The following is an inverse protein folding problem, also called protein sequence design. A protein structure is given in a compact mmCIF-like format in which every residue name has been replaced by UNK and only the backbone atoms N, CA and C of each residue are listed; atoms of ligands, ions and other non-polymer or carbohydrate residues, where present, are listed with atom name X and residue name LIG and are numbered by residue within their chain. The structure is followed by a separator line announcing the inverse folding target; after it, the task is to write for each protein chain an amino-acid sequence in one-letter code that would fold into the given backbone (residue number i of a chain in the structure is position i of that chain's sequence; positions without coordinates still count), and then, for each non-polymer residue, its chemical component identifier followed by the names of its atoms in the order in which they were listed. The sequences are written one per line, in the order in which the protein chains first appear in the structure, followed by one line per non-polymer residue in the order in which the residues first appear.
data_IF_317319531083
#
_entry.id   IF_317319531083
#
_cell.length_a   1.000
_cell.length_b   1.000
_cell.length_c   1.000
_cell.angle_alpha   90.00
_cell.angle_beta   90.00
_cell.angle_gamma   90.00
#
_symmetry.space_group_name_H-M   'P 1'
#
loop_
_entity.id
_entity.type
_entity.pdbx_description
1 polymer ?
#
# COMPACT_ATOMS: atom_id res chain seq x y z
N UNK A 1 -28.54 8.99 -7.00
CA UNK A 1 -27.34 9.04 -6.12
C UNK A 1 -26.41 8.98 -7.31
N UNK A 2 -25.01 9.98 -7.35
CA UNK A 2 -24.12 9.75 -7.97
C UNK A 2 -23.21 8.84 -8.11
N UNK A 3 -23.02 7.80 -8.90
CA UNK A 3 -21.89 6.57 -8.76
C UNK A 3 -20.04 7.29 -8.76
N UNK A 4 -19.65 6.84 -7.39
CA UNK A 4 -17.70 7.43 -7.96
C UNK A 4 -17.21 6.25 -7.88
N UNK A 5 -16.57 6.07 -9.33
CA UNK A 5 -15.23 4.82 -8.85
C UNK A 5 -14.01 5.37 -7.76
N UNK A 6 -13.75 4.23 -7.73
CA UNK A 6 -12.52 4.34 -7.02
C UNK A 6 -11.33 3.76 -7.77
N UNK A 7 -10.24 4.42 -7.97
CA UNK A 7 -8.99 4.13 -8.58
C UNK A 7 -7.71 3.93 -7.44
N UNK A 8 -7.68 2.63 -6.68
CA UNK A 8 -6.39 2.74 -6.04
C UNK A 8 -4.98 2.52 -6.32
N UNK A 9 -4.43 3.73 -5.67
CA UNK A 9 -2.97 4.12 -6.79
C UNK A 9 -1.89 3.40 -5.60
N UNK A 10 -2.05 2.46 -4.43
CA UNK A 10 -1.10 2.06 -3.69
C UNK A 10 0.43 1.42 -3.82
N UNK A 11 0.05 0.57 -4.98
CA UNK A 11 0.84 -0.14 -5.45
C UNK A 11 1.55 0.95 -6.15
N UNK A 12 1.24 1.95 -7.07
CA UNK A 12 2.27 3.08 -8.03
C UNK A 12 2.91 4.14 -6.49
N UNK A 13 2.12 4.34 -5.82
CA UNK A 13 2.92 5.18 -4.72
C UNK A 13 3.87 4.13 -4.07
N UNK A 14 3.51 3.33 -3.85
CA UNK A 14 4.82 2.40 -2.78
C UNK A 14 5.84 2.39 -3.96
N UNK A 15 5.72 1.90 -5.03
CA UNK A 15 7.31 1.60 -6.15
C UNK A 15 7.82 2.86 -5.87
N UNK A 16 7.04 4.46 -6.09
CA UNK A 16 7.67 5.61 -6.51
C UNK A 16 8.40 6.40 -5.19
N UNK A 17 7.71 5.81 -4.11
CA UNK A 17 8.41 6.68 -2.78
C UNK A 17 9.71 6.02 -2.09
N UNK A 18 10.59 5.37 -2.81
CA UNK A 18 11.41 5.18 -2.74
C UNK A 18 12.57 4.04 -1.63
N UNK A 19 11.54 4.36 -0.71
CA UNK A 19 12.05 3.77 0.61
C UNK A 19 11.93 2.64 1.04
N UNK A 20 10.57 2.09 0.43
CA UNK A 20 10.01 1.00 1.04
C UNK A 20 9.75 -0.16 -0.39
N UNK A 21 10.73 -0.96 -1.10
CA UNK A 21 10.23 -1.91 -1.70
C UNK A 21 9.15 -2.97 -1.16
N UNK A 22 8.60 -3.39 -1.60
CA UNK A 22 7.17 -4.46 -1.79
C UNK A 22 7.73 -5.07 -2.03
N UNK A 23 7.79 -6.81 -1.74
CA UNK A 23 8.34 -7.82 -2.60
C UNK A 23 6.98 -8.47 -3.53
N UNK A 24 7.46 -8.97 -4.37
CA UNK A 24 6.08 -9.95 -5.15
C UNK A 24 4.94 -9.98 -4.28
N UNK A 25 5.16 -10.85 -2.78
CA UNK A 25 4.53 -11.55 -2.37
C UNK A 25 3.37 -10.69 -1.57
N UNK A 26 4.43 -9.65 -1.26
CA UNK A 26 3.53 -8.00 -0.59
C UNK A 26 2.55 -7.61 -1.29
N UNK A 27 3.03 -6.89 -2.77
CA UNK A 27 2.18 -6.12 -3.92
C UNK A 27 1.04 -7.40 -4.16
N UNK A 28 1.20 -8.50 -4.08
CA UNK A 28 0.20 -9.94 -4.35
C UNK A 28 -0.96 -9.54 -3.33
N UNK A 29 -0.27 -9.16 -2.31
CA UNK A 29 -1.46 -9.54 -1.31
C UNK A 29 -1.76 -8.12 -0.70
N UNK A 30 -1.60 -6.94 -1.18
CA UNK A 30 -1.80 -5.42 -1.00
C UNK A 30 -3.02 -5.65 -2.81
N UNK A 31 -2.99 -5.86 -3.50
CA UNK A 31 -3.90 -6.17 -4.42
C UNK A 31 -5.15 -7.05 -4.27
N UNK A 32 -4.99 -8.32 -3.46
CA UNK A 32 -5.61 -9.36 -2.75
C UNK A 32 -6.71 -8.50 -1.77
N UNK A 33 -6.09 -8.04 -1.22
CA UNK A 33 -6.82 -7.44 -0.30
C UNK A 33 -7.99 -5.70 -0.57
N UNK A 34 -7.25 -5.23 -1.76
CA UNK A 34 -7.98 -4.28 -2.39
C UNK A 34 -8.82 -4.90 -3.03
N UNK A 35 -8.88 -5.67 -4.29
CA UNK A 35 -9.67 -6.82 -4.77
C UNK A 35 -11.03 -7.05 -3.97
N UNK A 36 -11.05 -7.43 -2.48
CA UNK A 36 -12.08 -7.89 -1.47
C UNK A 36 -12.43 -6.99 -1.04
N UNK A 37 -11.91 -5.84 -0.91
CA UNK A 37 -13.10 -4.34 -0.67
C UNK A 37 -13.64 -3.81 -1.88
N UNK A 38 -13.85 -4.56 -3.18
CA UNK A 38 -14.24 -4.07 -4.30
C UNK A 38 -14.07 -3.10 -4.67
N UNK A 39 -13.24 -2.74 -5.22
CA UNK A 39 -12.38 -1.18 -5.45
C UNK A 39 -12.47 -1.54 -6.90
N UNK A 40 -12.74 -0.59 -7.81
CA UNK A 40 -13.11 -0.31 -8.78
C UNK A 40 -12.17 -0.79 -10.08
N UNK A 41 -11.15 0.59 -9.81
CA UNK A 41 -9.52 -0.03 -10.62
C UNK A 41 -8.14 0.07 -9.45
N UNK A 42 -7.54 -1.33 -9.71
CA UNK A 42 -6.30 -1.30 -9.27
C UNK A 42 -5.38 -1.06 -9.86
N UNK A 43 -4.13 0.40 -9.60
CA UNK A 43 -3.31 0.64 -10.58
C UNK A 43 -1.89 0.37 -10.26
N UNK A 44 -1.60 -0.52 -11.29
CA UNK A 44 0.09 -1.07 -10.38
C UNK A 44 0.82 -0.01 -10.24
N UNK A 45 2.37 -0.11 -10.36
CA UNK A 45 3.21 0.63 -10.75
C UNK A 45 3.30 0.64 -11.97
N UNK A 46 4.77 1.29 -13.17
CA UNK A 46 5.54 1.28 -13.96
C UNK A 46 5.88 -0.01 -14.14
N UNK A 47 5.90 -0.37 -15.60
CA UNK A 47 7.16 -1.63 -15.79
C UNK A 47 8.52 -0.68 -16.16
N UNK A 48 9.44 -0.95 -14.90
CA UNK A 48 10.44 -0.48 -15.44
C UNK A 48 11.31 -1.75 -15.62
N UNK A 49 11.32 -2.99 -14.66
CA UNK A 49 12.25 -4.12 -14.87
C UNK A 49 11.17 -5.10 -15.70
N UNK A 50 11.54 -5.22 -17.04
CA UNK A 50 10.55 -6.12 -17.55
C UNK A 50 10.55 -7.38 -17.37
N UNK A 51 11.61 -7.69 -16.99
CA UNK A 51 11.13 -9.31 -16.36
C UNK A 51 10.73 -9.70 -15.05
N UNK A 52 10.44 -8.87 -14.14
CA UNK A 52 10.07 -8.78 -12.61
C UNK A 52 8.55 -7.98 -12.87
N UNK A 53 8.30 -6.57 -13.20
CA UNK A 53 7.36 -6.21 -13.33
C UNK A 53 6.10 -6.79 -13.95
N UNK A 54 6.32 -7.51 -15.37
CA UNK A 54 5.87 -8.32 -15.95
C UNK A 54 5.06 -9.24 -15.82
N UNK A 55 6.13 -10.15 -14.65
CA UNK A 55 5.52 -11.31 -14.04
C UNK A 55 4.60 -11.02 -13.34
N UNK A 56 4.90 -10.20 -12.03
CA UNK A 56 4.05 -9.57 -10.96
C UNK A 56 2.60 -8.82 -11.96
N UNK A 57 2.47 -8.55 -12.51
CA UNK A 57 1.26 -7.87 -13.91
C UNK A 57 0.81 -9.09 -13.92
N UNK A 58 0.95 -9.90 -14.56
CA UNK A 58 0.48 -11.15 -15.17
C UNK A 58 -0.08 -11.97 -14.16
N UNK A 59 0.15 -11.84 -12.90
CA UNK A 59 -0.19 -12.83 -11.84
C UNK A 59 -1.10 -11.81 -11.73
N UNK A 60 -1.43 -10.65 -11.32
CA UNK A 60 -2.69 -9.84 -10.88
C UNK A 60 -3.59 -9.83 -12.45
N UNK A 61 -3.16 -9.53 -13.28
CA UNK A 61 -4.07 -10.23 -14.54
C UNK A 61 -5.16 -11.28 -14.51
N UNK A 62 -4.68 -12.46 -13.88
CA UNK A 62 -5.03 -13.59 -13.85
C UNK A 62 -5.94 -14.11 -12.62
N UNK A 63 -5.69 -13.22 -11.24
CA UNK A 63 -6.02 -13.00 -10.05
C UNK A 63 -7.32 -12.25 -9.80
N UNK A 64 -7.46 -11.21 -10.70
CA UNK A 64 -8.26 -10.02 -10.08
C UNK A 64 -9.44 -10.25 -10.92
N UNK A 65 -10.47 -10.36 -10.22
CA UNK A 65 -11.94 -10.68 -11.07
C UNK A 65 -12.71 -9.47 -11.23
N UNK A 66 -12.87 -8.56 -10.03
CA UNK A 66 -13.56 -7.63 -10.21
C UNK A 66 -13.39 -6.59 -10.84
N UNK A 67 -11.90 -6.06 -10.16
CA UNK A 67 -10.87 -4.88 -10.06
C UNK A 67 -10.86 -4.45 -11.66
N UNK A 68 -10.82 -3.59 -12.46
CA UNK A 68 -10.21 -3.39 -13.78
C UNK A 68 -8.61 -3.10 -13.39
N UNK A 69 -7.82 -3.93 -14.19
CA UNK A 69 -6.36 -3.48 -14.15
C UNK A 69 -5.74 -2.48 -14.90
N UNK A 70 -5.42 -1.91 -13.96
CA UNK A 70 -4.77 -0.22 -14.81
C UNK A 70 -2.93 -0.37 -14.81
N UNK A 71 -2.78 -0.34 -15.79
CA UNK A 71 -1.26 -0.57 -16.04
C UNK A 71 -0.71 1.05 -16.24
N UNK A 72 -0.33 1.90 -15.56
CA UNK A 72 0.36 2.97 -15.73
C UNK A 72 2.08 2.86 -16.87
N UNK A 73 1.80 3.81 -18.23
CA UNK A 73 2.69 3.92 -18.87
C UNK A 73 3.35 5.17 -19.10
N UNK A 74 4.47 5.29 -19.85
CA UNK A 74 5.17 6.52 -20.26
C UNK A 74 5.24 6.77 -21.79
N UNK A 75 5.09 8.47 -21.72
CA UNK A 75 5.29 8.43 -23.33
C UNK A 75 6.19 7.25 -24.26
N UNK A 76 5.85 6.22 -24.28
CA UNK A 76 6.43 5.40 -25.38
C UNK A 76 5.92 4.19 -25.59
N UNK A 77 6.00 3.89 -27.22
CA UNK A 77 4.49 3.08 -27.73
C UNK A 77 5.54 1.79 -27.30
N UNK A 78 6.75 1.23 -26.83
CA UNK A 78 6.97 0.02 -26.91
C UNK A 78 6.60 -0.54 -25.33
N UNK A 79 6.84 0.66 -24.47
CA UNK A 79 6.06 0.64 -23.22
C UNK A 79 4.81 -0.08 -23.14
N UNK A 80 3.99 0.60 -23.96
CA UNK A 80 2.56 0.81 -24.28
C UNK A 80 2.17 -0.89 -24.93
N UNK A 81 3.23 -1.19 -25.66
CA UNK A 81 2.74 -2.67 -26.09
C UNK A 81 3.35 -3.34 -25.35
N UNK A 82 4.09 -3.41 -24.55
CA UNK A 82 4.56 -4.39 -23.35
C UNK A 82 3.54 -4.19 -21.78
N UNK A 83 2.96 -3.20 -21.89
CA UNK A 83 2.16 -3.04 -20.77
C UNK A 83 0.91 -4.01 -21.41
N UNK A 84 0.21 -3.56 -22.17
CA UNK A 84 -0.98 -4.00 -23.34
C UNK A 84 -0.87 -5.70 -23.33
N UNK A 85 0.24 -6.26 -24.01
CA UNK A 85 0.84 -7.70 -24.00
C UNK A 85 0.75 -8.36 -22.64
N UNK A 86 1.38 -7.90 -21.48
CA UNK A 86 1.38 -8.16 -20.23
C UNK A 86 -0.15 -8.53 -19.41
N UNK A 87 -1.06 -7.57 -20.01
CA UNK A 87 -2.38 -7.55 -18.85
C UNK A 87 -3.32 -7.91 -20.25
N UNK A 88 -3.13 -8.35 -21.00
CA UNK A 88 -3.99 -9.35 -22.02
C UNK A 88 -5.15 -10.17 -21.23
N UNK A 89 -4.69 -10.69 -20.45
CA UNK A 89 -5.42 -12.10 -19.69
C UNK A 89 -6.43 -11.36 -18.52
N UNK A 90 -6.06 -10.12 -18.21
CA UNK A 90 -7.09 -9.05 -17.59
C UNK A 90 -8.58 -9.25 -18.00
N UNK A 91 -9.30 -9.87 -17.11
CA UNK A 91 -11.16 -9.50 -17.53
C UNK A 91 -11.62 -7.79 -17.63
N UNK A 92 -10.58 -7.09 -16.74
CA UNK A 92 -11.12 -5.35 -17.57
C UNK A 92 -9.43 -4.95 -17.30
N UNK A 93 -8.95 -4.92 -18.53
CA UNK A 93 -7.52 -4.39 -18.55
C UNK A 93 -7.62 -2.66 -18.96
N UNK A 94 -6.80 -1.90 -18.15
CA UNK A 94 -6.78 -0.23 -18.69
C UNK A 94 -5.16 0.09 -18.59
N UNK A 95 -4.97 1.00 -19.66
CA UNK A 95 -3.77 1.84 -19.89
C UNK A 95 -3.85 3.11 -19.53
N UNK A 96 -3.43 2.86 -18.28
CA UNK A 96 -3.18 4.96 -18.17
C UNK A 96 -2.00 5.77 -18.40
N UNK A 97 -1.92 6.30 -19.54
CA UNK A 97 -0.54 7.04 -20.14
C UNK A 97 -0.15 8.62 -19.50
N UNK A 98 0.53 8.63 -18.82
CA UNK A 98 0.32 9.54 -17.43
C UNK A 98 1.85 10.50 -18.85
N UNK A 99 1.25 11.98 -18.50
CA UNK A 99 2.24 12.68 -19.08
C UNK A 99 2.11 13.92 -18.56
N UNK A 100 3.49 14.55 -18.18
CA UNK A 100 3.28 15.95 -16.95
C UNK A 100 2.90 16.85 -18.34
N UNK A 101 1.88 18.11 -17.89
CA UNK A 101 1.78 19.06 -18.92
C UNK A 101 2.22 20.92 -18.33
N UNK A 102 2.48 20.48 -16.83
CA UNK A 102 2.88 21.47 -16.67
C UNK A 102 5.01 21.76 -17.27
N UNK A 103 4.83 23.55 -17.44
CA UNK A 103 6.42 23.59 -18.31
C UNK A 103 7.42 22.94 -17.76
N UNK A 104 7.62 22.68 -15.82
CA UNK A 104 8.34 22.27 -15.01
C UNK A 104 8.64 21.05 -15.31
N UNK A 105 7.44 20.31 -15.35
CA UNK A 105 7.43 18.47 -15.70
C UNK A 105 7.53 18.43 -16.68
N UNK A 106 7.78 19.07 -18.03
CA UNK A 106 7.72 18.73 -19.40
C UNK A 106 9.83 18.78 -19.34
N UNK A 107 9.96 19.96 -18.84
CA UNK A 107 11.64 20.06 -19.15
C UNK A 107 11.79 19.33 -18.21
N UNK A 108 11.81 18.57 -17.26
CA UNK A 108 12.08 17.77 -16.37
C UNK A 108 12.28 16.29 -16.45
N UNK A 109 11.10 15.63 -17.23
CA UNK A 109 11.06 14.29 -17.37
C UNK A 109 11.24 14.18 -18.42
N UNK A 110 10.97 14.62 -19.53
CA UNK A 110 11.09 14.61 -21.23
C UNK A 110 12.04 15.33 -21.89
N UNK A 111 12.84 16.73 -21.52
CA UNK A 111 13.17 17.78 -21.63
C UNK A 111 12.61 18.57 -23.04
N UNK A 112 11.35 18.83 -23.11
CA UNK A 112 10.50 19.22 -24.33
C UNK A 112 9.65 20.02 -23.68
N UNK A 113 9.74 20.72 -25.16
CA UNK A 113 8.50 21.79 -25.00
C UNK A 113 7.39 21.54 -25.43
N UNK A 114 6.17 22.04 -25.10
CA UNK A 114 4.67 22.06 -25.57
C UNK A 114 4.82 21.49 -26.94
N UNK A 115 5.14 22.48 -27.87
CA UNK A 115 4.94 21.89 -29.23
C UNK A 115 6.01 20.61 -29.72
N UNK A 116 6.57 20.39 -29.50
CA UNK A 116 7.10 19.03 -29.40
C UNK A 116 6.46 17.85 -28.28
N UNK A 117 5.95 17.71 -27.44
CA UNK A 117 5.52 17.11 -26.54
C UNK A 117 3.82 16.30 -27.47
N UNK A 118 2.96 17.67 -27.82
CA UNK A 118 1.98 17.22 -28.37
C UNK A 118 1.83 16.30 -29.25
N UNK A 119 2.83 16.38 -30.76
CA UNK A 119 2.64 15.36 -31.66
C UNK A 119 3.19 14.08 -31.36
N UNK A 120 4.12 13.97 -30.20
CA UNK A 120 4.62 12.95 -29.40
C UNK A 120 3.42 11.91 -28.80
N UNK A 121 2.46 12.92 -27.94
CA UNK A 121 1.15 12.71 -27.33
C UNK A 121 0.19 11.53 -28.57
N UNK A 122 0.17 12.76 -29.51
CA UNK A 122 -1.11 12.13 -30.70
C UNK A 122 -0.46 10.81 -31.09
N UNK A 123 0.78 10.43 -31.26
CA UNK A 123 1.78 9.59 -31.67
C UNK A 123 1.29 8.28 -30.81
N UNK A 124 1.66 8.55 -29.57
CA UNK A 124 1.67 7.11 -28.91
C UNK A 124 0.54 6.89 -28.04
N UNK A 125 -0.81 7.97 -28.35
CA UNK A 125 -1.93 7.45 -27.68
C UNK A 125 -2.86 6.85 -28.54
N UNK A 126 -2.53 7.01 -30.43
CA UNK A 126 -3.20 6.22 -30.77
C UNK A 126 -2.94 5.02 -31.36
N UNK A 127 -1.31 5.07 -30.80
CA UNK A 127 -0.98 3.27 -30.93
C UNK A 127 -1.36 2.81 -29.91
N UNK A 128 -1.93 3.71 -28.10
CA UNK A 128 -2.44 2.69 -27.13
C UNK A 128 -4.40 2.32 -27.44
N UNK A 129 -4.89 3.20 -28.12
CA UNK A 129 -5.97 3.50 -28.35
C UNK A 129 -5.96 2.30 -29.47
N UNK A 130 -5.49 1.94 -30.36
CA UNK A 130 -5.39 0.91 -31.39
C UNK A 130 -5.11 -0.45 -30.70
N UNK A 131 -4.70 -1.00 -29.66
CA UNK A 131 -4.62 -1.94 -29.05
C UNK A 131 -5.27 -2.39 -28.11
N UNK A 132 -5.64 -1.35 -27.02
CA UNK A 132 -6.45 -0.93 -25.67
C UNK A 132 -7.81 -0.17 -25.97
N UNK A 133 -8.68 -0.87 -25.73
CA UNK A 133 -10.38 -0.21 -25.96
C UNK A 133 -10.31 0.95 -24.64
N UNK A 134 -9.54 1.06 -23.83
CA UNK A 134 -10.04 1.36 -22.17
C UNK A 134 -8.79 2.28 -22.09
N UNK A 135 -8.91 2.98 -22.07
CA UNK A 135 -6.85 3.94 -22.19
C UNK A 135 -7.87 5.46 -21.80
N UNK A 136 -7.25 5.26 -20.42
CA UNK A 136 -6.77 6.39 -19.51
C UNK A 136 -5.48 7.31 -19.95
N UNK A 137 -5.87 8.73 -20.11
CA UNK A 137 -4.75 9.94 -19.81
C UNK A 137 -4.64 10.64 -18.80
N UNK A 138 -3.81 10.77 -17.92
CA UNK A 138 -3.54 11.50 -16.97
C UNK A 138 -2.82 12.56 -17.42
N UNK A 139 -3.28 13.99 -17.08
CA UNK A 139 -2.31 15.11 -17.22
C UNK A 139 -1.94 15.28 -15.99
N UNK A 140 -0.79 14.97 -16.19
CA UNK A 140 0.36 15.06 -14.54
C UNK A 140 0.61 16.70 -14.32
N UNK A 141 0.66 17.15 -12.94
CA UNK A 141 0.94 18.67 -13.04
C UNK A 141 -0.56 19.48 -13.58
N UNK A 142 -1.58 19.10 -13.65
CA UNK A 142 -2.19 20.29 -14.62
C UNK A 142 -2.55 21.10 -13.99
N UNK A 143 -2.54 21.39 -13.18
CA UNK A 143 -2.73 22.67 -11.90
C UNK A 143 -2.32 23.28 -12.29
N UNK A 144 -0.67 23.39 -12.73
CA UNK A 144 0.04 24.43 -13.00
C UNK A 144 0.61 24.93 -14.20
N UNK A 145 -0.02 24.09 -15.14
CA UNK A 145 0.03 23.98 -16.91
C UNK A 145 -0.25 25.18 -17.28
N UNK A 146 -0.02 25.75 -18.35
CA UNK A 146 -0.18 26.42 -19.18
C UNK A 146 -1.78 26.23 -19.74
N UNK A 147 -2.55 26.93 -19.54
CA UNK A 147 -4.09 26.55 -19.73
C UNK A 147 -4.66 26.66 -21.41
N UNK A 148 -4.05 27.21 -22.22
CA UNK A 148 -3.94 27.14 -23.98
C UNK A 148 -3.53 25.93 -24.25
N UNK A 149 -2.30 25.67 -23.73
CA UNK A 149 -1.61 24.41 -24.08
C UNK A 149 -2.33 22.73 -23.58
N UNK A 150 -2.83 22.98 -22.76
CA UNK A 150 -3.67 21.83 -21.42
C UNK A 150 -4.85 21.26 -22.42
N UNK A 151 -5.69 22.49 -22.92
CA UNK A 151 -6.74 22.61 -23.35
C UNK A 151 -6.45 21.53 -24.83
N UNK A 152 -5.28 22.36 -25.54
CA UNK A 152 -5.40 21.56 -26.73
C UNK A 152 -5.13 20.24 -26.66
N UNK A 153 -4.37 19.69 -25.24
CA UNK A 153 -4.01 18.43 -25.42
C UNK A 153 -5.25 17.59 -24.57
N UNK A 154 -6.29 18.31 -23.88
CA UNK A 154 -7.50 17.72 -23.41
C UNK A 154 -8.38 17.23 -24.97
N UNK A 155 -8.43 18.06 -25.87
CA UNK A 155 -9.16 18.34 -26.82
C UNK A 155 -8.59 17.26 -27.56
N UNK A 156 -7.14 17.38 -27.73
CA UNK A 156 -6.51 16.12 -28.64
C UNK A 156 -6.66 14.61 -28.18
N UNK A 157 -6.51 14.30 -26.64
CA UNK A 157 -6.67 13.15 -26.59
C UNK A 157 -7.66 12.49 -26.43
N UNK A 158 -9.15 13.37 -26.00
CA UNK A 158 -10.60 13.03 -26.41
C UNK A 158 -10.84 12.46 -27.36
N UNK A 159 -10.38 13.57 -28.43
CA UNK A 159 -10.43 13.29 -29.59
C UNK A 159 -10.02 11.64 -30.09
N UNK A 160 -8.85 11.17 -29.58
CA UNK A 160 -8.41 10.37 -30.39
C UNK A 160 -8.94 9.33 -29.26
N UNK A 161 -10.05 9.19 -28.66
CA UNK A 161 -10.51 7.92 -27.84
C UNK A 161 -10.57 7.75 -26.22
N UNK A 162 -9.46 8.52 -25.94
CA UNK A 162 -9.57 8.49 -24.22
C UNK A 162 -10.72 8.11 -23.90
N UNK A 163 -10.77 7.72 -22.83
CA UNK A 163 -12.24 7.16 -22.36
C UNK A 163 -12.39 7.58 -20.98
N UNK A 164 -11.18 8.01 -20.49
CA UNK A 164 -10.92 8.72 -19.08
C UNK A 164 -9.87 9.72 -19.03
N UNK A 165 -10.39 10.70 -18.35
CA UNK A 165 -9.52 12.01 -18.32
C UNK A 165 -8.91 12.22 -16.69
N UNK A 166 -7.60 11.98 -16.54
CA UNK A 166 -7.41 12.15 -14.99
C UNK A 166 -6.64 13.83 -14.92
N UNK A 167 -7.14 14.92 -14.17
CA UNK A 167 -6.59 15.88 -14.07
C UNK A 167 -6.00 15.71 -12.43
N UNK A 168 -4.22 15.81 -12.49
CA UNK A 168 -3.87 15.73 -11.04
C UNK A 168 -3.22 17.39 -10.53
N UNK A 169 -3.65 17.25 -9.59
CA UNK A 169 -2.95 18.68 -8.30
C UNK A 169 -1.76 17.76 -7.48
N UNK A 170 -0.55 17.71 -8.28
CA UNK A 170 0.49 16.80 -7.90
C UNK A 170 1.63 17.48 -6.64
N UNK A 171 0.99 18.88 -6.80
CA UNK A 171 1.24 19.70 -5.55
C UNK A 171 1.25 19.48 -4.28
N UNK A 172 -0.07 19.06 -4.44
CA UNK A 172 -1.30 19.06 -3.44
C UNK A 172 -1.27 20.29 -2.54
N UNK A 173 -0.89 21.52 -3.44
CA UNK A 173 -1.19 22.96 -2.71
C UNK A 173 -2.92 23.66 -2.64
N UNK A 174 -3.65 23.12 -3.75
CA UNK A 174 -4.86 23.98 -3.91
C UNK A 174 -6.05 24.06 -2.92
N UNK A 175 -6.24 25.01 -2.68
CA UNK A 175 -7.51 25.10 -1.77
C UNK A 175 -8.67 24.86 -2.42
N UNK A 176 -9.66 23.86 -1.77
CA UNK A 176 -10.66 23.51 -2.78
C UNK A 176 -11.91 24.36 -3.59
N UNK A 177 -11.67 25.75 -3.51
CA UNK A 177 -12.28 27.18 -4.30
C UNK A 177 -11.59 26.52 -5.58
N UNK A 178 -10.14 26.87 -5.60
CA UNK A 178 -9.35 26.76 -6.31
C UNK A 178 -9.44 25.99 -7.65
N UNK A 179 -9.44 24.69 -6.87
CA UNK A 179 -9.80 22.96 -7.76
C UNK A 179 -11.00 23.70 -8.29
N UNK A 180 -12.04 23.77 -7.79
CA UNK A 180 -13.21 24.16 -8.55
C UNK A 180 -13.13 25.42 -9.39
N UNK A 181 -12.50 26.24 -9.35
CA UNK A 181 -12.36 27.01 -10.53
C UNK A 181 -11.48 26.44 -11.20
N UNK A 182 -10.39 25.84 -11.13
CA UNK A 182 -9.63 25.21 -11.80
C UNK A 182 -10.56 24.35 -12.97
N UNK A 183 -11.38 23.50 -12.39
CA UNK A 183 -12.03 22.48 -13.19
C UNK A 183 -13.09 23.45 -13.80
N UNK A 184 -14.24 24.78 -13.78
CA UNK A 184 -14.59 24.95 -14.27
C UNK A 184 -13.59 26.01 -15.01
N UNK A 185 -12.90 26.24 -15.09
CA UNK A 185 -12.34 26.69 -16.04
C UNK A 185 -12.32 25.75 -17.24
N UNK A 186 -11.64 24.76 -16.53
CA UNK A 186 -10.96 23.27 -18.12
C UNK A 186 -12.45 23.14 -18.51
N UNK A 187 -14.07 23.30 -18.18
CA UNK A 187 -14.94 22.57 -18.95
C UNK A 187 -15.17 23.74 -19.81
N UNK A 188 -14.95 25.04 -19.33
CA UNK A 188 -15.32 26.19 -20.11
C UNK A 188 -14.43 26.54 -21.36
N UNK A 189 -13.13 25.56 -21.58
CA UNK A 189 -12.39 25.53 -22.50
C UNK A 189 -12.72 24.66 -23.34
N UNK A 190 -12.48 23.23 -22.67
CA UNK A 190 -12.61 21.75 -23.51
C UNK A 190 -14.24 20.92 -23.35
N UNK A 191 -15.08 21.52 -23.57
CA UNK A 191 -16.87 20.97 -23.38
C UNK A 191 -16.51 19.63 -23.49
N UNK A 192 -15.99 19.03 -25.13
CA UNK A 192 -15.81 17.61 -24.81
C UNK A 192 -15.65 16.60 -24.09
N UNK A 193 -14.88 17.42 -22.10
CA UNK A 193 -14.73 16.86 -21.34
C UNK A 193 -15.95 16.17 -20.70
N UNK A 194 -17.16 16.85 -20.91
CA UNK A 194 -18.25 16.22 -20.52
C UNK A 194 -18.72 14.58 -21.04
N UNK A 195 -17.98 13.96 -22.57
CA UNK A 195 -18.23 12.87 -23.03
C UNK A 195 -17.37 12.11 -22.72
N UNK A 196 -16.59 12.27 -21.55
CA UNK A 196 -15.77 11.08 -20.75
C UNK A 196 -15.80 10.65 -19.05
N UNK A 197 -15.12 10.21 -19.04
CA UNK A 197 -14.98 10.17 -17.27
C UNK A 197 -14.25 11.29 -16.66
N UNK A 198 -14.17 12.41 -16.75
CA UNK A 198 -13.45 13.02 -15.62
C UNK A 198 -12.97 12.19 -14.62
N UNK A 199 -12.04 11.72 -14.10
CA UNK A 199 -10.99 11.45 -13.11
C UNK A 199 -10.09 12.39 -12.21
N UNK A 200 -10.35 12.44 -10.99
CA UNK A 200 -9.02 13.44 -9.97
C UNK A 200 -8.21 12.56 -8.86
N UNK A 201 -6.44 13.30 -9.07
CA UNK A 201 -5.57 12.99 -8.47
C UNK A 201 -5.23 13.93 -7.70
N UNK A 202 -5.67 14.05 -6.30
CA UNK A 202 -4.55 14.84 -5.32
C UNK A 202 -4.01 14.80 -4.71
N UNK A 203 -2.98 15.12 -4.03
CA UNK A 203 -1.82 14.94 -3.53
C UNK A 203 -2.68 15.91 -2.26
N UNK A 204 -1.88 15.30 -0.57
CA UNK A 204 -2.69 16.13 0.57
C UNK A 204 -1.83 16.49 0.98
N UNK A 205 -1.00 17.27 0.65
CA UNK A 205 0.53 17.81 1.40
C UNK A 205 -0.40 18.99 2.80
N UNK A 206 -1.59 19.52 2.15
CA UNK A 206 -2.00 20.80 3.16
C UNK A 206 -3.08 19.33 3.79
N UNK A 207 -3.52 18.38 4.02
CA UNK A 207 -4.86 17.63 5.02
C UNK A 207 -6.09 17.97 4.01
N UNK A 208 -6.08 18.71 2.78
CA UNK A 208 -6.94 18.95 2.14
C UNK A 208 -8.26 18.54 0.52
N UNK A 209 -6.85 17.31 0.27
CA UNK A 209 -7.58 16.50 -0.94
C UNK A 209 -8.86 16.09 -0.87
N UNK A 210 -9.14 15.61 0.83
CA UNK A 210 -10.40 14.99 0.58
C UNK A 210 -11.75 15.98 0.62
N UNK A 211 -11.55 17.41 0.96
CA UNK A 211 -12.35 18.41 0.34
C UNK A 211 -12.59 19.02 -0.97
N UNK A 212 -11.04 19.05 -1.46
CA UNK A 212 -10.89 19.80 -3.01
C UNK A 212 -11.79 18.67 -3.98
N UNK A 213 -11.61 17.44 -3.58
CA UNK A 213 -11.79 16.13 -4.60
C UNK A 213 -13.52 16.36 -4.18
N UNK A 214 -14.16 16.53 -3.21
CA UNK A 214 -15.27 16.57 -3.09
C UNK A 214 -16.04 18.26 -3.75
N UNK A 215 -15.63 18.78 -3.82
CA UNK A 215 -16.15 19.80 -4.94
C UNK A 215 -15.58 19.48 -6.19
N UNK A 216 -15.05 18.74 -6.09
CA UNK A 216 -14.55 18.36 -8.24
C UNK A 216 -15.89 17.44 -8.75
N UNK A 217 -16.04 16.55 -7.72
CA UNK A 217 -17.01 15.65 -7.95
C UNK A 217 -18.58 16.39 -8.15
N UNK A 218 -18.67 17.91 -7.36
CA UNK A 218 -20.05 18.45 -7.49
C UNK A 218 -19.74 19.27 -9.08
N UNK A 219 -18.72 18.89 -9.55
CA UNK A 219 -18.67 20.02 -10.72
C UNK A 219 -18.81 18.82 -11.80
N UNK A 220 -18.71 17.44 -11.58
CA UNK A 220 -18.94 16.41 -12.54
C UNK A 220 -17.51 15.27 -12.52
N UNK A 221 -16.81 15.29 -11.99
CA UNK A 221 -15.70 14.04 -11.81
C UNK A 221 -16.91 12.62 -10.91
N UNK A 222 -16.24 11.93 -12.11
CA UNK A 222 -16.68 10.65 -11.74
C UNK A 222 -15.64 9.37 -11.31
N UNK A 223 -14.51 9.63 -11.47
CA UNK A 223 -13.86 8.47 -10.27
C UNK A 223 -12.80 9.55 -9.70
N UNK A 224 -11.72 8.99 -8.52
CA UNK A 224 -11.13 9.26 -7.86
C UNK A 224 -9.74 8.83 -7.56
N UNK A 225 -8.60 8.83 -7.48
CA UNK A 225 -7.74 8.14 -7.32
C UNK A 225 -7.14 8.22 -5.56
N UNK A 226 -7.43 7.35 -5.24
CA UNK A 226 -7.15 7.07 -3.72
C UNK A 226 -5.71 6.36 -3.34
N UNK A 227 -5.05 6.47 -2.48
CA UNK A 227 -4.21 5.57 -1.51
C UNK A 227 -4.68 4.69 -0.27
N UNK A 228 -4.34 3.21 -0.07
CA UNK A 228 -4.84 2.46 1.01
C UNK A 228 -2.98 2.47 1.85
N UNK A 229 -3.78 2.84 3.39
CA UNK A 229 -2.41 2.93 3.86
C UNK A 229 -1.63 4.89 4.42
N UNK A 230 -1.25 4.98 5.53
CA UNK A 230 -0.54 6.19 5.79
C UNK A 230 0.65 6.70 4.77
N UNK A 231 0.90 7.82 4.99
CA UNK A 231 2.42 8.25 4.14
C UNK A 231 2.84 8.47 2.57
N UNK A 232 1.57 8.27 2.11
CA UNK A 232 2.13 8.42 0.37
C UNK A 232 1.24 9.82 0.51
N UNK A 233 0.98 10.64 1.33
CA UNK A 233 0.49 11.99 0.56
C UNK A 233 -0.28 12.07 -0.30
N UNK A 234 -1.44 11.22 -0.60
CA UNK A 234 -2.67 11.08 -1.39
C UNK A 234 -3.99 10.96 -0.44
N UNK A 235 -4.31 11.33 -1.24
CA UNK A 235 -5.90 10.84 -0.65
C UNK A 235 -6.09 9.42 -0.61
N UNK A 236 -6.19 9.76 1.07
CA UNK A 236 -6.76 8.13 1.84
C UNK A 236 -8.16 7.80 0.92
N UNK A 237 -8.05 6.35 1.11
CA UNK A 237 -9.00 5.35 0.76
C UNK A 237 -10.29 5.49 1.80
N UNK A 238 -9.70 5.29 3.02
CA UNK A 238 -10.30 5.28 4.15
C UNK A 238 -11.25 6.51 4.63
N UNK A 239 -10.46 7.39 4.24
CA UNK A 239 -10.99 8.95 4.75
C UNK A 239 -11.76 8.98 3.87
N UNK A 240 -11.77 9.11 2.82
CA UNK A 240 -12.56 9.43 1.93
C UNK A 240 -14.03 8.47 1.37
N UNK A 241 -13.50 7.30 1.46
CA UNK A 241 -15.40 6.47 1.98
C UNK A 241 -16.06 6.66 2.95
N UNK A 242 -15.24 7.53 4.40
CA UNK A 242 -15.62 7.42 5.47
C UNK A 242 -16.58 8.39 5.79
N UNK A 243 -16.22 9.18 4.92
CA UNK A 243 -16.95 10.71 4.87
C UNK A 243 -17.72 10.52 3.39
N UNK A 244 -17.75 10.05 2.39
CA UNK A 244 -18.65 9.36 1.58
C UNK A 244 -19.89 8.79 2.44
N UNK A 245 -19.64 7.32 3.13
CA UNK A 245 -21.15 6.96 3.91
C UNK A 245 -21.84 7.90 5.27
N UNK A 246 -20.42 8.88 5.93
CA UNK A 246 -21.41 9.50 6.78
C UNK A 246 -22.34 10.66 6.24
N UNK A 247 -21.84 11.07 5.33
CA UNK A 247 -22.81 12.31 4.78
C UNK A 247 -23.42 11.67 3.04
N UNK A 248 -23.55 10.89 3.27
CA UNK A 248 -24.12 10.23 1.87
C UNK A 248 -25.50 10.89 1.81
N UNK A 249 -26.39 11.22 3.00
CA UNK A 249 -27.54 11.97 2.80
C UNK A 249 -28.03 12.97 1.81
N UNK A 250 -26.21 13.95 2.46
CA UNK A 250 -26.36 15.27 2.51
C UNK A 250 -25.32 15.37 0.75
N UNK A 251 -24.57 14.09 0.85
CA UNK A 251 -23.65 14.51 -1.06
C UNK A 251 -24.68 14.36 -2.32
N UNK A 252 -25.53 13.04 -1.83
CA UNK A 252 -26.54 12.43 -2.98
C UNK A 252 -25.44 11.64 -3.92
N UNK A 253 -24.14 11.25 -3.06
CA UNK A 253 -23.01 10.10 -3.41
C UNK A 253 -22.77 8.87 -3.13
N UNK A 254 -22.36 7.60 -3.74
CA UNK A 254 -22.50 6.47 -3.18
C UNK A 254 -20.82 5.99 -4.26
N UNK A 255 -20.33 4.80 -3.89
CA UNK A 255 -19.56 4.28 -3.89
C UNK A 255 -19.81 2.57 -3.70
N UNK A 256 -19.24 1.37 -4.37
CA UNK A 256 -19.34 0.20 -4.61
C UNK A 256 -18.29 -0.43 -3.38
N UNK A 257 -17.58 -0.20 -2.81
CA UNK A 257 -16.75 -0.43 -2.22
C UNK A 257 -17.63 -1.32 -0.38
N UNK A 258 -17.30 -2.35 -0.41
CA UNK A 258 -17.58 -2.99 0.77
C UNK A 258 -16.88 -2.26 1.82
N UNK A 259 -17.39 -1.70 2.19
CA UNK A 259 -17.55 -0.71 3.90
C UNK A 259 -17.29 -1.87 5.02
N UNK A 260 -17.42 -3.10 5.20
CA UNK A 260 -17.70 -3.82 6.46
C UNK A 260 -16.26 -4.20 6.54
N UNK A 261 -15.18 -4.21 5.61
CA UNK A 261 -13.96 -4.41 5.84
C UNK A 261 -13.19 -3.79 5.76
N UNK A 262 -13.27 -2.07 5.38
CA UNK A 262 -12.79 -0.86 5.11
C UNK A 262 -11.15 -0.90 6.14
N UNK A 263 -11.39 -0.52 6.95
CA UNK A 263 -10.72 -0.16 8.22
C UNK A 263 -9.50 -1.06 8.67
N UNK A 264 -10.15 -2.68 8.49
CA UNK A 264 -9.12 -3.55 9.15
C UNK A 264 -8.07 -3.68 7.75
N UNK A 265 -9.05 -3.96 6.21
CA UNK A 265 -8.07 -4.16 4.90
C UNK A 265 -7.11 -2.91 4.90
N UNK A 266 -7.88 -1.58 5.06
CA UNK A 266 -6.91 -0.62 4.92
C UNK A 266 -5.61 -0.56 6.42
N UNK A 267 -5.87 -0.16 7.34
CA UNK A 267 -4.93 -0.98 8.70
C UNK A 267 -3.44 -2.23 8.00
N UNK A 268 -4.38 -3.46 7.31
CA UNK A 268 -3.66 -4.43 7.16
C UNK A 268 -2.33 -3.82 5.64
N UNK A 269 -3.01 -3.40 4.79
CA UNK A 269 -2.26 -2.93 3.71
C UNK A 269 -1.07 -1.38 4.74
N UNK A 270 -1.88 -0.70 5.48
CA UNK A 270 -0.56 0.22 5.89
C UNK A 270 0.27 -0.45 6.67
N UNK A 271 0.19 -1.88 7.28
CA UNK A 271 1.06 -2.85 7.70
C UNK A 271 2.19 -3.53 7.04
N UNK A 272 1.59 -4.08 5.94
CA UNK A 272 2.78 -4.12 4.36
C UNK A 272 3.29 -3.06 4.29
N UNK A 273 2.81 -2.34 3.89
CA UNK A 273 2.92 -1.27 3.31
C UNK A 273 4.24 -0.14 4.16
N UNK A 274 4.10 -0.47 5.75
CA UNK A 274 5.09 0.00 6.42
C UNK A 274 4.64 1.21 6.97
N UNK A 275 3.68 1.53 6.50
CA UNK A 275 3.05 3.22 6.58
C UNK A 275 2.53 3.33 8.26
N UNK A 276 2.50 3.02 9.44
CA UNK A 276 1.87 3.19 10.43
C UNK A 276 2.17 4.48 10.97
N UNK A 277 1.35 5.65 10.69
CA UNK A 277 0.38 6.14 11.36
C UNK A 277 -0.68 6.07 11.81
N UNK A 278 -0.80 4.68 13.15
CA UNK A 278 -2.25 4.34 13.85
C UNK A 278 -2.69 5.65 14.32
N UNK A 279 -3.49 6.73 13.64
CA UNK A 279 -4.84 7.31 14.13
C UNK A 279 -5.36 6.34 14.63
N UNK A 280 -5.41 6.06 15.80
CA UNK A 280 -6.56 5.19 16.85
C UNK A 280 -7.42 6.73 17.09
N UNK A 281 -8.04 7.33 16.43
CA UNK A 281 -9.42 8.16 16.27
C UNK A 281 -10.44 7.21 16.60
N UNK A 282 -11.18 7.02 17.40
CA UNK A 282 -12.68 6.26 17.46
C UNK A 282 -13.40 7.05 16.89
N UNK A 283 -14.10 6.52 15.32
CA UNK A 283 -15.30 7.20 15.01
C UNK A 283 -16.27 7.57 15.79
N UNK A 284 -16.56 9.16 16.04
CA UNK A 284 -18.25 9.46 16.59
C UNK A 284 -18.95 8.85 16.39
N UNK A 285 -19.43 7.62 17.15
CA UNK A 285 -20.84 7.01 16.88
C UNK A 285 -20.82 5.54 16.55
N UNK A 286 -19.30 5.34 16.41
CA UNK A 286 -19.10 3.74 16.66
C UNK A 286 -19.92 3.21 17.98
N UNK A 287 -20.73 2.78 18.41
CA UNK A 287 -20.89 2.17 19.50
C UNK A 287 -19.65 0.68 19.64
N UNK A 288 -18.80 1.05 21.12
CA UNK A 288 -17.93 -0.31 21.10
C UNK A 288 -18.86 -1.27 21.32
N UNK A 289 -18.76 -2.12 20.19
CA UNK A 289 -19.44 -3.74 20.21
C UNK A 289 -17.93 -4.18 20.69
N UNK A 290 -17.75 -4.35 21.82
CA UNK A 290 -16.83 -5.47 22.76
C UNK A 290 -16.62 -6.10 21.91
N UNK A 291 -15.54 -6.24 21.35
CA UNK A 291 -15.04 -7.36 20.52
C UNK A 291 -13.94 -8.26 21.04
N UNK A 292 -14.39 -8.07 22.61
CA UNK A 292 -13.45 -9.19 23.56
C UNK A 292 -14.16 -10.43 23.88
N UNK A 293 -14.97 -11.23 23.03
CA UNK A 293 -15.47 -12.67 23.66
C UNK A 293 -15.48 -13.22 22.66
N UNK A 294 -14.78 -13.66 21.20
CA UNK A 294 -14.35 -14.46 20.06
C UNK A 294 -13.26 -15.26 20.77
N UNK A 295 -12.92 -15.53 21.93
CA UNK A 295 -11.87 -16.25 22.75
C UNK A 295 -12.23 -18.16 21.97
N UNK A 296 -11.36 -18.56 20.76
CA UNK A 296 -10.73 -19.75 20.40
C UNK A 296 -11.38 -20.73 21.52
N UNK A 297 -11.55 -21.56 21.55
CA UNK A 297 -11.33 -22.47 22.86
C UNK A 297 -9.98 -23.01 22.78
N UNK A 298 -9.27 -23.45 24.58
CA UNK A 298 -8.23 -23.36 24.74
C UNK A 298 -7.66 -24.87 24.24
N UNK A 299 -8.16 -25.85 23.28
CA UNK A 299 -7.76 -26.95 22.56
C UNK A 299 -8.12 -26.63 21.14
N UNK A 300 -8.12 -25.20 20.18
CA UNK A 300 -8.38 -24.91 19.37
C UNK A 300 -7.60 -25.73 17.78
N UNK A 301 -7.76 -25.99 17.30
CA UNK A 301 -7.17 -27.16 15.91
C UNK A 301 -6.66 -26.05 15.06
N UNK A 302 -6.00 -26.29 14.26
CA UNK A 302 -5.39 -25.37 12.88
C UNK A 302 -6.63 -25.00 11.95
N UNK A 303 -7.78 -25.95 12.36
CA UNK A 303 -8.69 -25.74 11.18
C UNK A 303 -9.83 -24.61 12.28
N UNK A 304 -9.81 -24.59 13.23
CA UNK A 304 -10.43 -23.71 14.19
C UNK A 304 -9.73 -22.33 13.96
N UNK A 305 -8.71 -22.25 14.10
CA UNK A 305 -7.94 -20.98 13.63
C UNK A 305 -8.10 -20.44 12.39
N UNK A 306 -8.13 -21.65 11.48
CA UNK A 306 -8.12 -21.27 9.85
C UNK A 306 -9.56 -20.69 9.85
N UNK A 307 -10.75 -21.10 9.80
CA UNK A 307 -12.58 -20.92 9.97
C UNK A 307 -12.17 -19.18 10.83
N UNK A 308 -11.96 -19.05 12.05
CA UNK A 308 -11.79 -17.69 12.49
C UNK A 308 -10.93 -16.42 11.44
N UNK A 309 -9.95 -17.21 11.19
CA UNK A 309 -8.94 -16.17 10.15
C UNK A 309 -9.69 -15.80 9.48
N UNK A 310 -10.24 -16.84 8.45
CA UNK A 310 -11.26 -16.28 7.56
C UNK A 310 -12.76 -15.97 7.89
N UNK A 311 -13.07 -16.09 8.75
CA UNK A 311 -14.08 -15.40 9.36
C UNK A 311 -13.86 -13.90 9.46
N UNK A 312 -12.87 -13.31 10.16
CA UNK A 312 -12.47 -11.57 10.13
C UNK A 312 -11.60 -11.05 8.82
N UNK A 313 -11.96 -12.22 7.63
CA UNK A 313 -11.41 -11.62 6.60
C UNK A 313 -9.71 -11.77 5.95
N UNK A 314 -9.29 -12.34 6.41
CA UNK A 314 -8.46 -12.97 6.24
C UNK A 314 -7.71 -14.12 5.30
N UNK A 315 -7.13 -14.06 4.26
CA UNK A 315 -6.77 -15.16 3.31
C UNK A 315 -5.42 -15.72 3.65
N UNK A 316 -4.76 -16.76 4.02
CA UNK A 316 -3.73 -17.15 4.47
C UNK A 316 -3.23 -18.59 4.21
N UNK A 317 -1.87 -18.55 3.26
CA UNK A 317 -1.55 -19.77 2.84
C UNK A 317 -1.63 -20.90 3.34
N UNK A 318 -1.66 -22.45 2.99
CA UNK A 318 -1.29 -23.23 4.44
C UNK A 318 0.13 -23.44 5.02
N UNK A 319 1.13 -22.43 4.27
CA UNK A 319 2.42 -22.14 5.17
C UNK A 319 2.30 -21.54 5.97
N UNK A 320 1.40 -20.17 6.10
CA UNK A 320 1.16 -19.23 6.39
C UNK A 320 0.80 -19.75 7.97
N UNK A 321 -0.10 -20.05 7.49
CA UNK A 321 -1.51 -20.59 8.78
C UNK A 321 -0.32 -22.02 9.36
N UNK A 322 0.25 -22.36 9.02
CA UNK A 322 1.05 -23.35 10.05
C UNK A 322 1.91 -22.67 11.02
N UNK A 323 2.68 -21.59 10.28
CA UNK A 323 3.38 -20.71 11.02
C UNK A 323 2.57 -19.97 12.12
N UNK A 324 1.27 -19.71 11.77
CA UNK A 324 0.52 -19.10 12.65
C UNK A 324 0.14 -19.52 13.43
N UNK A 325 -0.17 -20.96 13.59
CA UNK A 325 -0.87 -21.90 14.44
C UNK A 325 0.53 -22.48 15.48
N UNK A 326 1.74 -22.30 14.97
CA UNK A 326 2.82 -22.20 15.98
C UNK A 326 2.96 -21.96 16.98
N UNK A 327 3.28 -20.03 16.48
CA UNK A 327 3.20 -19.12 17.53
C UNK A 327 2.05 -18.93 18.17
N UNK A 328 0.89 -18.99 17.57
CA UNK A 328 -0.72 -19.23 18.67
C UNK A 328 -0.48 -20.37 19.45
N UNK A 329 -0.14 -21.62 19.65
CA UNK A 329 0.61 -22.64 20.78
C UNK A 329 1.16 -21.95 21.60
N UNK A 330 1.83 -21.48 20.90
CA UNK A 330 3.14 -20.55 21.94
C UNK A 330 2.81 -19.87 22.87
N UNK A 331 1.75 -18.88 22.55
CA UNK A 331 1.45 -17.93 23.24
C UNK A 331 -0.21 -18.30 23.93
N UNK A 332 -0.71 -19.61 23.41
CA UNK A 332 -2.10 -20.16 24.31
C UNK A 332 -1.44 -20.65 25.54
N UNK A 333 0.07 -21.73 25.52
CA UNK A 333 0.72 -22.03 26.99
C UNK A 333 0.35 -20.99 28.13
N UNK A 334 0.46 -19.58 28.00
CA UNK A 334 1.06 -18.62 28.60
C UNK A 334 -0.30 -17.60 29.03
N UNK A 335 -1.14 -17.77 27.71
CA UNK A 335 -2.14 -16.59 28.14
C UNK A 335 -3.36 -17.45 27.67
N UNK A 336 -4.62 -16.69 27.91
CA UNK A 336 -6.33 -16.61 27.02
C UNK A 336 -5.82 -15.64 25.86
N UNK A 337 -5.79 -16.49 24.69
CA UNK A 337 -5.79 -15.41 23.06
C UNK A 337 -6.74 -14.86 23.11
N UNK A 338 -6.92 -13.54 22.59
CA UNK A 338 -8.13 -12.76 22.25
C UNK A 338 -8.29 -12.55 20.75
N UNK A 339 -9.30 -11.80 20.27
CA UNK A 339 -9.48 -11.64 19.16
C UNK A 339 -8.20 -11.00 18.24
N UNK A 340 -7.58 -10.06 19.38
CA UNK A 340 -6.82 -8.96 18.64
C UNK A 340 -5.11 -9.64 18.83
N UNK A 341 -5.00 -10.50 19.52
CA UNK A 341 -3.53 -11.13 19.71
C UNK A 341 -3.73 -12.26 17.84
N UNK A 342 -4.96 -12.88 17.60
CA UNK A 342 -5.04 -13.67 16.41
C UNK A 342 -4.96 -12.55 15.14
N UNK A 343 -5.55 -11.21 15.49
CA UNK A 343 -5.22 -10.43 14.12
C UNK A 343 -3.53 -10.04 14.40
N UNK A 344 -2.81 -9.70 15.09
CA UNK A 344 -1.05 -9.55 15.30
C UNK A 344 -0.65 -10.59 14.92
N UNK A 345 -0.96 -11.50 15.32
CA UNK A 345 -0.15 -12.61 14.75
C UNK A 345 -0.27 -12.69 12.91
N UNK A 346 -1.72 -12.88 12.70
CA UNK A 346 -1.74 -12.92 11.32
C UNK A 346 -0.76 -11.57 10.47
N UNK A 347 -1.32 -10.22 10.94
CA UNK A 347 -0.40 -9.45 10.38
C UNK A 347 1.45 -9.36 10.79
N UNK A 348 1.45 -9.99 11.01
CA UNK A 348 3.53 -10.28 11.69
C UNK A 348 3.54 -11.70 10.37
N UNK A 349 2.61 -12.25 10.43
CA UNK A 349 2.90 -13.70 9.18
C UNK A 349 2.68 -12.83 7.73
N UNK A 350 1.68 -11.98 7.88
CA UNK A 350 1.63 -11.18 6.13
C UNK A 350 3.01 -11.25 5.64
N UNK A 351 2.82 -11.48 4.33
CA UNK A 351 3.78 -10.75 3.38
C UNK A 351 5.69 -11.15 3.55
N UNK A 352 5.85 -11.97 4.72
CA UNK A 352 6.73 -12.59 4.90
C UNK A 352 7.26 -13.73 3.97
N UNK A 353 8.81 -13.33 3.57
CA UNK A 353 9.69 -14.13 2.94
C UNK A 353 10.20 -15.32 2.99
N UNK A 354 10.19 -16.31 2.99
CA UNK A 354 10.45 -17.68 3.69
C UNK A 354 11.88 -17.14 4.40
N UNK A 355 12.24 -17.14 5.69
CA UNK A 355 12.75 -17.06 6.69
C UNK A 355 13.98 -17.64 6.71
N UNK A 356 15.34 -17.11 6.19
CA UNK A 356 16.85 -17.65 5.86
C UNK A 356 17.11 -18.11 7.38
N UNK A 357 17.09 -16.92 8.32
CA UNK A 357 17.43 -17.16 10.03
C UNK A 357 16.26 -17.22 10.76
N UNK A 358 15.51 -17.65 11.39
CA UNK A 358 14.75 -18.42 12.37
C UNK A 358 15.41 -18.29 13.93
N UNK A 359 14.83 -17.45 14.72
CA UNK A 359 15.07 -17.78 16.31
C UNK A 359 14.78 -18.97 16.94
N UNK A 360 15.73 -19.83 17.58
CA UNK A 360 15.71 -20.80 18.08
C UNK A 360 15.54 -20.20 19.69
N UNK A 361 16.07 -19.78 20.45
CA UNK A 361 16.34 -19.60 21.23
C UNK A 361 16.89 -18.48 21.93
N UNK A 362 16.62 -17.82 23.00
CA UNK A 362 17.63 -16.50 23.41
C UNK A 362 17.78 -16.15 25.14
N UNK A 363 18.72 -15.99 25.94
CA UNK A 363 18.40 -15.30 26.93
C UNK A 363 19.04 -14.42 27.21
N UNK A 364 18.63 -12.85 28.03
CA UNK A 364 19.14 -11.96 28.01
C UNK A 364 18.86 -11.59 29.47
N UNK A 365 20.26 -10.73 29.91
CA UNK A 365 20.46 -10.14 31.35
C UNK A 365 20.36 -8.66 31.72
N UNK A 366 19.83 -8.36 31.99
CA UNK A 366 19.80 -6.56 32.40
C UNK A 366 19.30 -6.68 33.67
N UNK A 367 20.28 -5.22 34.18
CA UNK A 367 19.80 -4.54 35.25
C UNK A 367 20.33 -3.29 35.57
N UNK A 368 20.23 -2.56 36.69
CA UNK A 368 20.56 -1.11 36.87
C UNK A 368 21.79 -1.02 37.12
N UNK A 369 22.77 -1.97 37.33
CA UNK A 369 24.06 -1.82 38.05
C UNK A 369 24.92 -2.98 37.05
N UNK A 370 24.74 -3.81 35.97
CA UNK A 370 24.92 -4.96 35.17
C UNK A 370 25.03 -4.59 33.61
N UNK A 371 25.65 -4.38 32.62
CA UNK A 371 25.61 -4.43 31.16
C UNK A 371 24.62 -5.38 30.78
N UNK A 372 23.58 -4.74 29.76
CA UNK A 372 22.72 -5.74 29.33
C UNK A 372 23.71 -6.75 28.65
N UNK A 373 23.05 -8.01 28.89
CA UNK A 373 23.90 -9.14 27.79
C UNK A 373 22.89 -10.19 27.46
N UNK A 374 23.14 -10.30 25.66
CA UNK A 374 22.57 -11.25 25.30
C UNK A 374 22.76 -12.53 24.47
N UNK A 375 22.42 -13.46 24.53
CA UNK A 375 23.23 -14.89 24.39
C UNK A 375 21.89 -14.95 22.96
N UNK A 376 21.78 -15.21 21.65
CA UNK A 376 21.12 -15.21 20.91
C UNK A 376 21.67 -17.04 20.24
N UNK A 377 20.37 -17.96 19.77
CA UNK A 377 20.59 -18.90 18.72
C UNK A 377 19.45 -19.50 17.93
N UNK A 378 20.21 -18.91 16.69
CA UNK A 378 19.56 -18.89 15.65
C UNK A 378 19.57 -19.86 14.88
N UNK A 379 18.42 -20.93 13.90
CA UNK A 379 18.70 -21.62 13.07
C UNK A 379 18.75 -21.18 11.42
N UNK A 380 20.04 -22.13 10.96
CA UNK A 380 20.27 -21.29 9.85
C UNK A 380 20.79 -22.26 8.50
N UNK A 381 19.98 -22.91 7.50
CA UNK A 381 20.43 -24.02 6.89
C UNK A 381 20.16 -25.79 7.99
N UNK A 382 19.29 -25.65 8.62
CA UNK A 382 19.46 -26.82 9.44
C UNK A 382 20.20 -26.37 10.10
N UNK A 383 20.77 -25.90 10.62
CA UNK A 383 21.99 -25.66 11.08
C UNK A 383 22.10 -24.36 12.37
N UNK A 384 22.18 -24.59 13.93
CA UNK A 384 21.93 -24.01 14.81
C UNK A 384 23.21 -23.43 15.23
N UNK A 385 23.85 -21.44 14.93
CA UNK A 385 24.25 -20.89 15.58
C UNK A 385 23.75 -20.17 16.46
N UNK A 386 25.03 -20.03 17.41
CA UNK A 386 24.92 -19.53 18.66
C UNK A 386 26.07 -18.22 18.57
N UNK A 387 25.64 -16.96 19.44
CA UNK A 387 26.10 -15.60 19.37
C UNK A 387 26.58 -15.46 21.11
N UNK A 388 26.96 -14.86 21.75
CA UNK A 388 26.59 -13.66 22.75
C UNK A 388 27.44 -12.57 23.04
N UNK A 389 26.19 -11.49 22.88
CA UNK A 389 26.97 -10.30 23.13
C UNK A 389 26.67 -8.96 24.12
N UNK A 390 27.52 -7.70 24.17
CA UNK A 390 26.79 -6.95 25.48
C UNK A 390 26.34 -5.97 24.68
N UNK A 391 25.62 -5.24 25.60
CA UNK A 391 25.55 -3.82 24.57
C UNK A 391 24.45 -2.49 25.74
N UNK A 392 23.85 -1.52 25.16
CA UNK A 392 23.45 -0.60 26.26
C UNK A 392 22.14 -0.87 26.82
N UNK A 393 21.45 -1.98 26.14
CA UNK A 393 19.96 -2.49 26.55
C UNK A 393 19.71 -3.84 26.32
N UNK A 394 18.69 -4.44 26.41
CA UNK A 394 18.25 -5.92 26.43
C UNK A 394 18.39 -6.17 24.58
N UNK A 395 17.83 -4.77 23.87
CA UNK A 395 17.66 -5.47 22.81
C UNK A 395 18.30 -4.86 22.06
N UNK A 396 19.54 -4.50 22.59
CA UNK A 396 21.04 -3.68 21.65
C UNK A 396 21.87 -4.84 21.57
N UNK A 397 21.81 -5.22 23.12
CA UNK A 397 22.49 -6.79 23.09
C UNK A 397 22.43 -8.02 22.04
N UNK A 398 20.80 -8.24 22.02
CA UNK A 398 20.37 -8.97 21.25
C UNK A 398 20.47 -9.00 19.46
N UNK A 399 20.23 -7.79 19.69
CA UNK A 399 20.89 -7.03 18.17
C UNK A 399 22.10 -7.49 17.74
N UNK A 400 23.03 -7.12 18.19
CA UNK A 400 24.43 -7.27 18.34
C UNK A 400 25.06 -8.66 18.54
N UNK A 401 24.18 -9.56 19.47
CA UNK A 401 24.92 -10.93 19.18
C UNK A 401 23.81 -11.27 17.87
N UNK A 402 22.83 -11.04 17.16
CA UNK A 402 22.42 -11.41 15.89
C UNK A 402 22.68 -10.94 14.72
N UNK A 403 23.93 -10.24 14.86
CA UNK A 403 24.61 -9.45 13.63
C UNK A 403 25.94 -10.25 13.66
N UNK A 404 26.43 -10.17 15.04
CA UNK A 404 27.51 -11.12 15.27
C UNK A 404 27.46 -12.89 14.20
N UNK A 405 26.01 -13.27 14.62
CA UNK A 405 25.94 -14.71 13.60
C UNK A 405 25.66 -13.90 12.01
N UNK A 406 25.22 -13.21 11.30
CA UNK A 406 24.84 -12.96 10.09
C UNK A 406 26.78 -12.54 9.61
N UNK A 407 26.83 -12.53 10.54
CA UNK A 407 28.30 -10.96 10.04
C UNK A 407 28.20 -9.92 9.44
N UNK A 408 27.30 -9.60 9.06
CA UNK A 408 26.91 -7.84 8.84
C UNK A 408 26.33 -6.94 10.22
N UNK A 409 26.66 -5.24 10.01
CA UNK A 409 25.83 -4.86 10.75
C UNK A 409 24.91 -4.16 9.64
N UNK A 410 24.07 -3.80 10.15
CA UNK A 410 22.58 -3.39 10.04
C UNK A 410 22.01 -1.71 10.21
N UNK A 411 21.98 -0.55 9.55
CA UNK A 411 21.96 0.70 9.83
C UNK A 411 20.22 0.67 10.72
N UNK A 412 19.73 0.94 11.96
CA UNK A 412 18.97 1.25 12.09
C UNK A 412 18.26 2.26 12.21
N UNK A 413 17.53 2.49 11.44
CA UNK A 413 16.72 3.84 11.18
C UNK A 413 15.56 4.27 12.38
N UNK A 414 14.98 2.88 12.84
CA UNK A 414 13.97 3.63 13.56
C UNK A 414 13.08 2.25 14.42
N UNK A 415 13.25 2.46 16.19
CA UNK A 415 12.77 1.22 16.08
C UNK A 415 11.29 1.38 16.91
N UNK A 416 10.43 1.08 17.17
CA UNK A 416 9.07 1.53 17.70
C UNK A 416 8.36 0.06 18.57
N UNK A 417 7.59 0.04 19.30
CA UNK A 417 6.90 -1.03 20.08
C UNK A 417 5.41 0.03 20.60
N UNK A 418 5.14 -1.56 20.48
CA UNK A 418 3.53 -0.66 20.76
C UNK A 418 3.07 -2.41 21.34
N UNK A 419 1.90 -1.98 22.54
CA UNK A 419 1.39 -2.83 23.05
C UNK A 419 -0.02 -3.03 22.45
N UNK A 420 -0.11 -4.60 21.73
CA UNK A 420 -1.47 -4.59 20.84
C UNK A 420 -3.02 -4.93 21.93
N UNK A 421 -2.64 -5.36 22.85
CA UNK A 421 -3.62 -5.55 23.62
C UNK A 421 -3.68 -4.98 25.40
N UNK A 422 -4.38 -4.48 26.18
CA UNK A 422 -4.58 -4.23 27.30
C UNK A 422 -3.97 -5.29 28.55
N UNK A 423 -3.51 -4.53 29.22
CA UNK A 423 -3.25 -5.62 30.60
C UNK A 423 -1.78 -6.04 30.94
N UNK A 424 -1.50 -7.07 32.08
CA UNK A 424 -0.21 -7.37 32.53
C UNK A 424 0.47 -8.37 31.52
N UNK A 425 -0.38 -8.90 30.46
CA UNK A 425 0.32 -10.15 29.46
C UNK A 425 -0.22 -9.52 27.90
N UNK A 426 -0.21 -7.93 27.86
CA UNK A 426 -0.13 -7.17 26.66
C UNK A 426 0.89 -7.80 25.55
N UNK A 427 0.60 -8.69 24.56
CA UNK A 427 1.49 -8.93 23.53
C UNK A 427 1.87 -7.02 22.80
N UNK A 428 2.86 -7.01 23.06
CA UNK A 428 4.15 -6.34 22.28
C UNK A 428 4.14 -6.33 20.57
N UNK A 429 4.11 -5.17 20.14
CA UNK A 429 4.48 -5.33 18.37
C UNK A 429 5.62 -4.52 18.45
N UNK A 430 6.64 -5.13 17.76
CA UNK A 430 7.80 -4.49 17.07
C UNK A 430 8.04 -4.02 16.26
N UNK A 431 8.34 -2.80 15.78
CA UNK A 431 7.99 -2.11 14.23
C UNK A 431 10.05 -2.11 14.20
N UNK A 432 10.81 -2.71 12.84
CA UNK A 432 11.96 -2.00 12.85
C UNK A 432 12.50 -1.72 11.20
N UNK A 433 13.11 -0.50 11.48
CA UNK A 433 13.02 0.21 10.02
C UNK A 433 14.93 -0.03 9.94
N UNK A 434 15.08 -1.01 9.24
CA UNK A 434 17.03 -1.03 8.43
C UNK A 434 17.30 -0.94 7.31
N UNK A 435 18.50 0.39 7.32
CA UNK A 435 18.80 1.14 5.90
C UNK A 435 19.81 -0.41 4.98
N UNK A 436 19.87 -0.52 4.40
CA UNK A 436 20.86 -1.50 3.49
C UNK A 436 20.88 -0.51 2.07
N UNK A 437 21.89 -0.49 1.39
CA UNK A 437 22.09 0.00 0.38
C UNK A 437 21.31 1.18 -0.27
N UNK A 438 21.39 1.83 1.02
CA UNK A 438 20.28 3.03 -0.01
C UNK A 438 18.19 2.76 0.18
N UNK A 439 18.46 1.38 -0.11
CA UNK A 439 17.02 0.88 0.69
C UNK A 439 16.32 0.68 2.03
N UNK A 440 15.20 0.94 2.45
CA UNK A 440 14.63 0.86 3.64
C UNK A 440 13.89 -0.67 3.72
N UNK A 441 14.17 -1.47 4.15
CA UNK A 441 13.50 -2.45 5.14
C UNK A 441 13.04 -2.29 5.96
N UNK A 442 11.42 -2.78 6.27
CA UNK A 442 10.84 -2.84 7.59
C UNK A 442 10.70 -4.62 7.92
N UNK A 443 11.22 -4.58 9.43
CA UNK A 443 10.71 -6.02 9.75
C UNK A 443 9.46 -5.79 11.04
N UNK A 444 8.55 -7.09 11.29
CA UNK A 444 7.72 -6.43 12.16
C UNK A 444 7.58 -8.33 12.84
N UNK A 445 7.72 -7.65 14.43
CA UNK A 445 7.79 -8.84 15.32
C UNK A 445 6.33 -8.96 16.53
N UNK A 446 5.87 -10.11 16.75
CA UNK A 446 5.02 -9.85 17.58
C UNK A 446 5.39 -11.33 18.86
N UNK A 447 5.12 -10.44 20.01
CA UNK A 447 5.22 -11.34 21.38
C UNK A 447 5.05 -10.82 22.78
N UNK A 448 4.48 -11.55 23.59
CA UNK A 448 4.30 -11.16 25.18
C UNK A 448 5.59 -10.55 25.76
N UNK A 449 6.69 -11.28 25.29
CA UNK A 449 8.23 -10.63 25.48
C UNK A 449 8.61 -9.52 24.47
N UNK A 450 8.87 -8.24 24.91
CA UNK A 450 9.07 -7.12 24.19
C UNK A 450 10.61 -7.62 23.63
N UNK A 451 11.52 -8.11 24.50
CA UNK A 451 12.58 -8.63 23.84
C UNK A 451 12.69 -9.33 22.25
N UNK A 452 11.89 -10.24 22.97
CA UNK A 452 11.39 -11.37 21.89
C UNK A 452 10.47 -10.65 20.26
N UNK A 453 9.71 -9.92 20.97
CA UNK A 453 9.17 -8.91 19.92
C UNK A 453 10.35 -8.39 18.51
N UNK A 454 11.23 -7.61 19.78
CA UNK A 454 12.12 -6.37 19.14
C UNK A 454 13.14 -7.80 18.06
N UNK A 455 13.88 -8.83 18.33
CA UNK A 455 14.47 -10.00 17.98
C UNK A 455 13.53 -10.48 16.38
N UNK A 456 12.54 -10.54 16.60
CA UNK A 456 11.58 -11.23 15.58
C UNK A 456 11.56 -10.16 14.18
N UNK A 457 11.43 -8.54 14.89
CA UNK A 457 11.18 -8.05 13.84
C UNK A 457 12.43 -7.53 13.29
N UNK A 458 13.70 -7.59 14.16
CA UNK A 458 14.91 -7.67 13.30
C UNK A 458 15.26 -8.64 12.88
N UNK A 459 15.24 -10.14 12.96
CA UNK A 459 14.93 -11.22 11.93
C UNK A 459 14.35 -11.04 10.64
N UNK A 460 12.68 -10.21 10.59
CA UNK A 460 12.24 -10.24 9.13
C UNK A 460 12.87 -9.26 8.53
N UNK A 461 13.08 -8.09 9.12
CA UNK A 461 14.07 -7.05 8.16
C UNK A 461 14.51 -7.46 7.27
N UNK A 462 16.15 -8.16 8.58
CA UNK A 462 16.43 -9.22 7.29
C UNK A 462 16.88 -10.08 6.90
N UNK A 463 15.75 -11.02 6.54
CA UNK A 463 15.57 -11.91 5.73
C UNK A 463 14.54 -11.24 4.86
N UNK A 464 14.51 -9.98 4.57
CA UNK A 464 13.66 -9.30 3.49
C UNK A 464 14.95 -8.70 2.62
N UNK A 465 16.28 -8.21 3.55
CA UNK A 465 17.52 -7.69 2.55
C UNK A 465 17.66 -9.19 2.10
N UNK A 466 18.02 -10.15 2.53
CA UNK A 466 18.55 -11.51 2.17
C UNK A 466 18.09 -11.96 0.80
N UNK A 467 16.05 -12.37 1.34
CA UNK A 467 15.83 -12.70 -0.17
C UNK A 467 15.39 -11.37 -1.59
N UNK A 468 16.03 -10.07 -0.96
CA UNK A 468 16.07 -9.14 -2.46
C UNK A 468 17.49 -8.92 -2.65
N UNK A 469 18.20 -9.27 -1.63
CA UNK A 469 20.07 -9.47 -2.30
C UNK A 469 20.32 -10.20 -3.54
#
# INVERSE_FOLDING_TARGET
MAEIRISDITLRESEQAQTIKLSFKEKLEVAKSLEKLQVDIIETGFISDVAVDTAFIRALATTLEYSELCVPVFLCKDNVTTAINTISKAISPRINLIVPTSTIGMEYQYQLKASALLPKIEEVLKHAVSLCKNVEFTADDAVRSDPEFLAEVLKLVIKLGAKTITLCDSAGELLPEELSGFIASVYSTVPELADVTLSLHCKDELGLAAAAVLRGIGLGAREVKVSSGAGYKTLSLEQFVNILKIREDTLGISCNLNTTALQRTCSRIASITGNIEITQKPLPGSAETSINDAVLPENATIEHLKNYIESIGYDVSEDELQRIFTQYEDIARNKKIVARDIEALVAENAGQAPPVYKLKSFVVNSGTKISATAFVELTYNNSDITSFSAGDGPIDAAIKAVEQIIGTHYELEGFQIQAVTGGREAMGDALIKLRHNGKLFIGRGVSTDIVSAGIRAYLSAINKIINNA
#
